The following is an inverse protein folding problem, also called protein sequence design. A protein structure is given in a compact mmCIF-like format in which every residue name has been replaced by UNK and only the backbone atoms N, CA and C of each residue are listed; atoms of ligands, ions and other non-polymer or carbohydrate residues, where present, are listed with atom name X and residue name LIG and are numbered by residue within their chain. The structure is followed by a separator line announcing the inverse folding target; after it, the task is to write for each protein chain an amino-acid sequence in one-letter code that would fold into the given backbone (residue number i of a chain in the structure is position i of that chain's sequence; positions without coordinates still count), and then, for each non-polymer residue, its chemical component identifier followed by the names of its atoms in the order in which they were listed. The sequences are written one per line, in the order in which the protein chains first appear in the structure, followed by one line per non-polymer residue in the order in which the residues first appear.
data_IF_510332796975
#
_entry.id   IF_510332796975
#
_cell.length_a   1.000
_cell.length_b   1.000
_cell.length_c   1.000
_cell.angle_alpha   90.00
_cell.angle_beta   90.00
_cell.angle_gamma   90.00
#
_symmetry.space_group_name_H-M   'P 1'
#
loop_
_entity.id
_entity.type
_entity.pdbx_description
1 polymer ?
#
# COMPACT_ATOMS: atom_id res chain seq x y z
N UNK A 1 -52.07 5.14 -37.47
CA UNK A 1 -52.53 6.62 -37.61
C UNK A 1 -51.52 6.78 -36.29
N UNK A 2 -50.33 7.82 -36.29
CA UNK A 2 -49.91 8.88 -35.59
C UNK A 2 -48.69 9.10 -36.04
N UNK A 3 -47.99 10.28 -36.46
CA UNK A 3 -46.58 10.77 -37.51
C UNK A 3 -45.70 11.07 -36.68
N UNK A 4 -44.28 10.84 -37.01
CA UNK A 4 -43.33 11.14 -35.99
C UNK A 4 -43.24 12.67 -36.15
N UNK A 5 -43.00 13.25 -35.13
CA UNK A 5 -41.95 14.72 -34.84
C UNK A 5 -40.42 14.43 -34.36
N UNK A 6 -39.75 15.25 -35.82
CA UNK A 6 -38.31 15.58 -35.78
C UNK A 6 -38.43 16.70 -34.66
N UNK A 7 -37.41 16.96 -34.06
CA UNK A 7 -36.61 18.31 -33.80
C UNK A 7 -35.02 18.34 -33.82
N UNK A 8 -35.16 19.07 -35.27
CA UNK A 8 -34.10 20.00 -35.40
C UNK A 8 -34.41 21.40 -34.69
N UNK A 9 -33.42 21.48 -33.75
CA UNK A 9 -33.20 23.13 -33.15
C UNK A 9 -32.00 23.18 -32.32
N UNK A 10 -30.98 24.23 -33.45
CA UNK A 10 -29.83 25.28 -32.83
C UNK A 10 -28.94 25.03 -32.58
N UNK A 11 -27.66 24.93 -32.55
CA UNK A 11 -26.34 25.81 -32.26
C UNK A 11 -26.53 26.80 -31.93
N UNK A 12 -26.27 27.56 -30.95
CA UNK A 12 -25.57 28.94 -31.15
C UNK A 12 -24.06 28.94 -31.24
N UNK A 13 -23.77 29.82 -31.99
CA UNK A 13 -22.49 30.47 -32.64
C UNK A 13 -21.76 31.33 -31.60
N UNK A 14 -20.48 31.41 -31.34
CA UNK A 14 -19.51 31.99 -30.85
C UNK A 14 -19.37 33.52 -31.56
N UNK A 15 -18.54 34.07 -30.56
CA UNK A 15 -18.45 35.27 -31.25
C UNK A 15 -16.85 35.25 -30.97
N UNK A 16 -15.94 35.43 -31.95
CA UNK A 16 -14.48 35.89 -32.14
C UNK A 16 -14.23 37.36 -31.53
N UNK A 17 -13.46 37.69 -31.07
CA UNK A 17 -12.91 38.91 -30.91
C UNK A 17 -11.09 38.67 -30.37
N UNK A 18 -10.33 38.76 -31.12
CA UNK A 18 -9.84 40.46 -31.18
C UNK A 18 -7.76 40.39 -31.28
N UNK A 19 -7.16 40.31 -32.47
CA UNK A 19 -5.93 40.35 -31.90
C UNK A 19 -5.48 41.99 -31.56
N UNK A 20 -4.12 41.86 -30.68
CA UNK A 20 -3.94 43.11 -30.42
C UNK A 20 -2.14 42.84 -30.51
N UNK A 21 -1.43 42.83 -31.31
CA UNK A 21 0.05 43.20 -30.88
C UNK A 21 0.27 44.57 -30.51
N UNK A 22 0.71 44.27 -29.74
CA UNK A 22 2.50 45.06 -29.77
C UNK A 22 3.53 45.11 -28.75
N UNK A 23 4.94 45.02 -29.16
CA UNK A 23 5.96 44.93 -28.43
C UNK A 23 6.46 46.87 -28.72
N UNK A 24 7.34 46.99 -27.83
CA UNK A 24 8.09 47.05 -28.27
C UNK A 24 9.57 47.00 -26.51
N UNK A 25 10.39 46.59 -26.71
CA UNK A 25 11.89 47.40 -26.59
C UNK A 25 12.43 47.33 -25.12
N UNK A 26 13.37 46.71 -25.02
CA UNK A 26 15.04 46.98 -24.76
C UNK A 26 15.50 47.31 -22.87
N UNK A 27 16.33 46.53 -22.24
CA UNK A 27 17.63 47.23 -21.67
C UNK A 27 17.55 46.57 -20.17
N UNK A 28 18.24 45.31 -20.01
CA UNK A 28 19.71 46.00 -20.37
C UNK A 28 20.28 45.83 -18.64
N UNK A 29 20.63 45.16 -18.14
CA UNK A 29 21.37 45.22 -16.82
C UNK A 29 21.59 43.25 -16.53
N UNK A 30 23.30 43.29 -16.77
CA UNK A 30 24.58 42.08 -16.83
C UNK A 30 24.68 42.18 -15.34
N UNK A 31 23.77 41.16 -14.20
CA UNK A 31 24.82 40.56 -13.02
C UNK A 31 25.52 39.65 -13.27
N UNK A 32 26.93 39.90 -13.68
CA UNK A 32 27.95 38.96 -13.43
C UNK A 32 27.78 38.11 -11.91
N UNK A 33 27.46 37.19 -11.62
CA UNK A 33 27.33 35.83 -10.65
C UNK A 33 28.90 35.59 -10.87
N UNK A 34 29.41 36.31 -10.01
CA UNK A 34 31.35 36.20 -9.81
C UNK A 34 31.10 34.54 -8.70
N UNK A 35 31.78 33.82 -9.17
CA UNK A 35 32.30 32.57 -8.42
C UNK A 35 32.78 32.76 -7.08
N UNK A 36 32.11 31.81 -5.87
CA UNK A 36 33.36 32.72 -4.96
C UNK A 36 34.94 31.65 -4.72
N UNK A 37 35.91 32.49 -4.64
CA UNK A 37 37.31 32.31 -4.10
C UNK A 37 37.54 31.11 -3.23
N UNK A 38 38.48 30.61 -3.31
CA UNK A 38 38.84 28.93 -2.63
C UNK A 38 39.53 29.65 -1.86
N UNK A 39 39.45 29.23 -0.40
CA UNK A 39 39.69 29.85 0.93
C UNK A 39 41.26 29.32 0.79
N UNK A 40 42.57 29.84 0.70
CA UNK A 40 43.48 29.43 0.72
C UNK A 40 44.14 28.92 2.35
N UNK A 41 44.72 27.90 2.03
CA UNK A 41 45.63 27.31 3.24
C UNK A 41 46.53 28.16 3.94
N UNK A 42 47.06 28.73 4.96
CA UNK A 42 48.37 28.51 5.25
C UNK A 42 49.75 28.01 5.44
N UNK A 43 50.60 27.98 4.31
CA UNK A 43 52.06 27.21 4.39
C UNK A 43 52.54 27.33 5.42
N UNK A 44 52.98 26.22 5.97
CA UNK A 44 53.66 26.08 7.08
C UNK A 44 55.75 26.31 6.67
N UNK A 45 56.15 27.31 6.69
CA UNK A 45 57.33 27.44 7.40
C UNK A 45 57.27 28.91 7.26
N UNK A 46 58.21 28.93 8.47
CA UNK A 46 59.44 29.80 9.18
C UNK A 46 59.57 29.68 10.76
N UNK A 47 59.96 28.73 10.79
CA UNK A 47 60.62 28.26 12.84
C UNK A 47 62.00 28.30 12.82
N UNK A 48 62.92 29.39 12.39
CA UNK A 48 64.49 28.91 13.11
C UNK A 48 64.48 30.60 13.85
N UNK A 49 64.91 30.93 15.24
CA UNK A 49 66.15 31.76 15.76
C UNK A 49 66.04 32.92 16.44
N UNK A 50 65.45 32.86 17.51
CA UNK A 50 66.34 33.94 18.23
C UNK A 50 66.39 33.98 20.13
N UNK A 51 67.37 32.84 20.33
CA UNK A 51 68.12 33.43 21.31
C UNK A 51 67.62 33.66 22.76
N UNK A 52 68.09 32.98 23.85
CA UNK A 52 67.85 32.87 25.08
C UNK A 52 68.77 34.58 25.87
N UNK A 53 68.42 35.08 26.51
CA UNK A 53 69.33 36.03 27.92
C UNK A 53 68.38 36.68 28.16
N UNK A 54 67.89 35.98 29.86
CA UNK A 54 68.50 36.69 30.98
C UNK A 54 67.81 38.14 31.46
N UNK A 55 66.61 38.31 32.29
CA UNK A 55 66.85 38.97 33.24
C UNK A 55 66.09 38.32 34.78
N UNK A 56 66.23 37.98 35.58
CA UNK A 56 65.76 38.10 36.92
C UNK A 56 66.19 39.44 37.76
N UNK A 57 65.45 40.24 38.42
CA UNK A 57 64.75 39.94 39.81
C UNK A 57 63.62 40.11 40.16
N UNK A 58 62.33 39.45 40.97
CA UNK A 58 62.34 40.27 41.89
C UNK A 58 61.88 39.83 42.98
N UNK A 59 61.89 39.30 44.26
CA UNK A 59 60.86 38.79 45.28
C UNK A 59 60.18 39.74 45.57
N UNK A 60 58.88 39.56 45.49
CA UNK A 60 58.35 39.78 46.96
C UNK A 60 56.55 40.21 46.29
N UNK A 61 56.10 39.49 47.86
CA UNK A 61 54.59 39.85 47.59
C UNK A 61 53.83 38.54 47.04
N UNK A 62 53.76 37.24 47.39
CA UNK A 62 52.27 36.66 47.04
C UNK A 62 51.56 37.15 47.58
N UNK A 63 50.01 37.21 46.83
CA UNK A 63 48.75 37.85 47.24
C UNK A 63 48.21 37.09 47.93
N UNK A 64 47.74 37.08 48.70
CA UNK A 64 46.52 35.84 49.83
C UNK A 64 45.71 34.90 48.77
N UNK A 65 45.38 33.81 48.94
CA UNK A 65 44.51 32.87 48.23
C UNK A 65 42.96 33.45 48.20
N UNK A 66 42.88 33.77 47.42
CA UNK A 66 41.34 34.02 46.82
C UNK A 66 40.75 33.57 48.19
N UNK A 67 39.63 34.12 49.17
CA UNK A 67 38.81 33.20 49.66
C UNK A 67 37.57 32.66 49.32
N UNK A 68 37.95 31.21 49.08
CA UNK A 68 36.72 30.57 48.87
C UNK A 68 35.17 30.88 48.75
N UNK A 69 34.12 31.00 47.67
CA UNK A 69 33.07 31.66 47.79
C UNK A 69 32.02 31.08 48.87
N UNK A 70 31.27 30.93 49.51
CA UNK A 70 30.51 30.64 50.26
C UNK A 70 29.66 29.64 49.37
N UNK A 71 29.46 27.75 50.06
CA UNK A 71 28.92 27.05 49.26
C UNK A 71 27.73 27.65 48.84
N UNK A 72 27.77 27.65 47.11
CA UNK A 72 26.21 27.77 46.73
C UNK A 72 25.40 26.58 47.15
N UNK A 73 24.27 27.28 48.40
CA UNK A 73 23.12 26.54 48.81
C UNK A 73 22.48 25.68 47.51
N UNK A 74 22.82 24.27 47.99
CA UNK A 74 22.41 23.17 46.90
C UNK A 74 20.64 23.40 47.11
N UNK A 75 20.61 23.86 45.42
CA UNK A 75 19.10 23.90 45.08
C UNK A 75 18.68 22.45 45.07
N UNK A 76 17.73 21.95 45.78
CA UNK A 76 17.51 21.09 45.46
C UNK A 76 16.67 20.50 44.51
N UNK A 77 17.12 19.47 43.17
CA UNK A 77 17.09 19.63 42.07
C UNK A 77 15.47 18.97 41.84
N UNK A 78 14.69 19.82 41.29
CA UNK A 78 13.26 19.72 41.29
C UNK A 78 13.16 18.81 40.43
N UNK A 79 12.89 17.63 41.60
CA UNK A 79 11.91 16.64 40.46
C UNK A 79 10.99 17.31 39.14
N UNK A 80 11.88 16.98 38.00
CA UNK A 80 11.31 16.72 36.54
C UNK A 80 10.27 15.92 37.15
N UNK A 81 9.13 16.37 36.74
CA UNK A 81 7.69 15.66 36.47
C UNK A 81 8.09 14.32 35.40
N UNK A 82 8.54 13.40 35.37
CA UNK A 82 8.23 12.24 34.28
C UNK A 82 6.93 12.62 33.37
N UNK A 83 6.72 13.44 32.54
CA UNK A 83 5.04 12.80 31.89
C UNK A 83 5.32 11.10 31.54
N UNK A 84 4.76 10.72 31.85
CA UNK A 84 5.26 8.96 31.27
C UNK A 84 4.70 9.15 29.69
N UNK A 85 5.93 7.91 29.52
CA UNK A 85 5.56 7.98 27.81
C UNK A 85 4.16 7.96 27.30
N UNK A 86 3.40 7.03 28.05
CA UNK A 86 1.94 6.78 27.52
C UNK A 86 1.34 8.18 27.35
N UNK A 87 1.30 9.41 27.88
CA UNK A 87 0.63 10.26 28.09
C UNK A 87 0.90 10.99 26.52
N UNK A 88 1.97 10.80 26.08
CA UNK A 88 2.17 11.56 24.24
C UNK A 88 1.57 10.71 23.53
N UNK A 89 1.38 9.04 23.65
CA UNK A 89 0.91 8.30 22.47
C UNK A 89 -0.62 8.25 22.70
N UNK A 90 -0.83 8.49 24.66
CA UNK A 90 -2.75 8.35 24.52
C UNK A 90 -3.73 9.04 23.55
N UNK A 91 -3.60 10.11 23.20
CA UNK A 91 -4.18 11.11 22.44
C UNK A 91 -4.32 10.02 20.80
N UNK A 92 -3.16 9.57 20.29
CA UNK A 92 -2.86 9.21 19.26
C UNK A 92 -3.93 7.98 19.53
N UNK A 93 -3.67 6.86 20.18
CA UNK A 93 -4.28 5.88 20.54
C UNK A 93 -5.69 5.57 20.91
N UNK A 94 -6.23 6.75 21.94
CA UNK A 94 -7.82 7.00 21.74
C UNK A 94 -8.35 7.14 20.47
N UNK A 95 -7.77 7.92 19.50
CA UNK A 95 -8.46 8.17 18.41
C UNK A 95 -8.47 7.50 17.53
N UNK A 96 -7.12 6.25 17.45
CA UNK A 96 -7.33 5.12 16.66
C UNK A 96 -8.22 4.14 16.97
N UNK A 97 -8.37 4.04 18.54
CA UNK A 97 -9.15 3.34 19.03
C UNK A 97 -10.95 3.29 18.61
N UNK A 98 -10.92 4.24 19.30
CA UNK A 98 -12.85 5.06 18.30
C UNK A 98 -12.85 5.28 16.89
N UNK A 99 -12.01 5.06 16.15
CA UNK A 99 -11.48 5.02 14.67
C UNK A 99 -12.02 3.47 14.15
N UNK A 100 -11.21 2.60 14.57
CA UNK A 100 -11.01 1.16 14.47
C UNK A 100 -12.13 0.36 15.39
N UNK A 101 -11.94 0.43 16.85
CA UNK A 101 -12.06 -0.75 17.46
C UNK A 101 -14.80 -0.47 17.90
N UNK A 102 -14.76 1.03 17.47
CA UNK A 102 -15.91 0.99 17.59
C UNK A 102 -17.03 1.01 16.34
N UNK A 103 -16.30 0.95 15.28
CA UNK A 103 -16.70 0.22 14.27
C UNK A 103 -16.96 -1.10 13.80
N UNK A 104 -15.55 -1.78 14.33
CA UNK A 104 -15.51 -3.60 14.16
C UNK A 104 -16.93 -3.98 15.38
N UNK A 105 -16.55 -3.59 16.33
CA UNK A 105 -17.13 -4.12 17.43
C UNK A 105 -18.97 -3.92 17.26
N UNK A 106 -19.57 -2.72 16.22
CA UNK A 106 -20.57 -2.73 15.90
C UNK A 106 -21.18 -3.47 14.53
N UNK A 107 -19.78 -3.60 13.73
CA UNK A 107 -20.13 -4.60 12.87
C UNK A 107 -20.64 -6.05 13.40
N UNK A 108 -19.66 -6.53 14.53
CA UNK A 108 -19.74 -7.76 15.05
C UNK A 108 -21.28 -8.17 16.12
N UNK A 109 -21.78 -6.65 16.99
CA UNK A 109 -22.80 -6.45 17.81
C UNK A 109 -24.18 -7.32 16.12
N UNK A 110 -24.07 -5.95 15.33
CA UNK A 110 -25.20 -6.07 14.02
C UNK A 110 -24.65 -7.39 13.33
N UNK A 111 -24.04 -8.03 13.47
CA UNK A 111 -23.67 -9.80 12.73
C UNK A 111 -24.64 -10.38 13.43
N UNK A 112 -24.93 -10.45 14.70
CA UNK A 112 -25.86 -11.14 15.61
C UNK A 112 -27.41 -10.98 15.40
N UNK A 113 -27.44 -10.19 14.63
CA UNK A 113 -29.09 -9.82 14.97
C UNK A 113 -29.43 -10.20 13.31
N UNK A 114 -31.17 -10.52 12.89
CA UNK A 114 -31.70 -10.70 11.64
C UNK A 114 -31.98 -9.57 11.43
N UNK A 115 -31.55 -9.54 9.81
CA UNK A 115 -32.18 -8.80 8.86
C UNK A 115 -33.58 -8.63 8.62
N UNK A 116 -34.49 -9.96 8.98
CA UNK A 116 -35.83 -9.97 8.74
C UNK A 116 -36.87 -9.68 9.41
N UNK A 117 -37.75 -9.03 8.75
CA UNK A 117 -38.84 -8.57 9.27
C UNK A 117 -39.75 -9.84 9.92
N UNK A 118 -39.87 -10.03 11.22
CA UNK A 118 -40.82 -10.71 11.73
C UNK A 118 -42.09 -10.38 12.15
N UNK A 119 -43.39 -11.08 11.99
CA UNK A 119 -44.56 -10.00 12.54
C UNK A 119 -44.49 -10.87 14.39
N UNK A 120 -44.50 -9.93 14.99
CA UNK A 120 -44.21 -10.15 16.38
C UNK A 120 -46.17 -10.45 16.31
N UNK A 121 -46.22 -11.76 17.24
CA UNK A 121 -47.85 -12.38 17.39
C UNK A 121 -48.66 -11.54 18.06
N UNK A 122 -47.75 -10.95 19.17
CA UNK A 122 -48.82 -10.08 20.26
C UNK A 122 -48.76 -8.79 19.90
N UNK A 123 -48.17 -8.00 19.31
CA UNK A 123 -48.39 -6.76 18.70
C UNK A 123 -48.74 -6.31 17.48
N UNK A 124 -48.51 -7.35 16.57
CA UNK A 124 -48.70 -7.44 14.99
C UNK A 124 -48.27 -6.55 13.56
N UNK A 125 -47.04 -6.21 14.46
CA UNK A 125 -46.19 -5.03 14.14
C UNK A 125 -44.87 -5.98 13.64
N UNK A 126 -44.34 -5.57 12.92
CA UNK A 126 -42.58 -6.43 11.89
C UNK A 126 -42.16 -5.63 13.04
N UNK A 127 -41.46 -6.39 13.73
CA UNK A 127 -39.92 -6.28 14.59
C UNK A 127 -39.04 -6.68 13.69
N UNK A 128 -38.20 -5.59 13.68
CA UNK A 128 -36.62 -5.86 13.42
C UNK A 128 -35.59 -5.97 14.24
N UNK A 129 -34.48 -6.74 13.45
CA UNK A 129 -33.25 -6.46 14.47
C UNK A 129 -33.07 -7.78 15.55
N UNK A 130 -33.86 -8.74 15.45
CA UNK A 130 -33.98 -9.78 16.61
C UNK A 130 -32.85 -10.50 16.92
N UNK A 131 -31.98 -10.32 18.73
CA UNK A 131 -30.81 -11.09 18.33
C UNK A 131 -30.84 -12.61 17.95
N UNK A 132 -30.33 -13.18 17.21
CA UNK A 132 -30.42 -14.33 16.44
C UNK A 132 -28.68 -14.88 16.87
N UNK A 133 -28.05 -14.57 18.07
CA UNK A 133 -26.44 -15.05 17.78
C UNK A 133 -25.88 -15.74 16.82
N UNK A 134 -25.45 -16.71 16.70
CA UNK A 134 -24.60 -16.95 15.00
C UNK A 134 -25.15 -17.83 13.82
N UNK A 135 -26.77 -17.35 13.57
CA UNK A 135 -27.53 -17.71 12.67
C UNK A 135 -26.61 -17.52 11.42
N UNK A 136 -26.90 -15.97 11.14
CA UNK A 136 -25.88 -15.47 10.19
C UNK A 136 -24.82 -16.06 9.71
N UNK A 137 -23.90 -16.42 10.60
CA UNK A 137 -22.79 -17.28 10.30
C UNK A 137 -22.64 -18.71 9.70
N UNK A 138 -24.02 -19.56 10.17
CA UNK A 138 -24.21 -20.39 9.92
C UNK A 138 -24.64 -20.35 8.24
N UNK A 139 -26.02 -19.81 8.20
CA UNK A 139 -26.51 -19.16 6.65
C UNK A 139 -25.30 -19.29 6.33
N UNK A 140 -24.56 -18.51 5.87
CA UNK A 140 -23.53 -18.39 5.06
C UNK A 140 -21.99 -19.22 4.84
N UNK A 141 -22.08 -19.84 5.96
CA UNK A 141 -21.52 -21.20 5.79
C UNK A 141 -22.26 -22.42 5.06
N UNK A 142 -23.46 -22.44 4.91
CA UNK A 142 -24.25 -24.11 4.70
C UNK A 142 -24.77 -22.94 3.77
N UNK A 143 -24.70 -22.30 3.24
CA UNK A 143 -25.33 -21.20 2.37
C UNK A 143 -27.14 -21.49 2.23
N UNK A 144 -27.63 -21.37 3.35
CA UNK A 144 -28.44 -21.39 3.58
C UNK A 144 -29.59 -20.03 3.67
N UNK A 145 -30.76 -19.83 3.33
CA UNK A 145 -31.31 -18.53 3.18
C UNK A 145 -32.65 -18.73 3.72
N UNK A 146 -32.61 -17.78 5.09
CA UNK A 146 -34.28 -17.92 5.74
C UNK A 146 -35.30 -17.29 4.53
N UNK A 147 -36.38 -18.39 5.28
CA UNK A 147 -37.74 -18.14 4.52
C UNK A 147 -38.46 -18.10 5.68
N UNK A 148 -39.99 -17.31 5.46
CA UNK A 148 -40.77 -17.28 6.65
C UNK A 148 -41.17 -18.95 7.16
N UNK A 149 -41.01 -19.99 6.04
CA UNK A 149 -41.48 -21.10 6.44
C UNK A 149 -40.46 -22.15 6.97
N UNK A 150 -39.02 -21.28 7.21
CA UNK A 150 -38.03 -21.73 7.85
C UNK A 150 -36.21 -21.89 6.94
N UNK A 151 -35.33 -22.57 7.16
CA UNK A 151 -33.99 -21.99 6.54
C UNK A 151 -33.96 -23.19 5.26
N UNK A 152 -33.67 -22.74 4.33
CA UNK A 152 -33.48 -23.43 2.90
C UNK A 152 -32.66 -23.52 2.32
N UNK A 153 -31.89 -24.31 1.48
CA UNK A 153 -30.37 -24.22 0.50
C UNK A 153 -31.01 -22.82 -0.52
N UNK A 154 -29.61 -22.20 -0.41
CA UNK A 154 -30.45 -20.83 -1.20
C UNK A 154 -30.29 -21.10 -2.60
N UNK A 155 -31.30 -20.59 -3.72
CA UNK A 155 -31.42 -21.05 -5.12
C UNK A 155 -29.82 -20.70 -5.88
N UNK A 156 -29.57 -21.19 -6.24
CA UNK A 156 -28.53 -20.94 -7.62
C UNK A 156 -28.73 -19.30 -8.17
N UNK A 157 -27.36 -18.59 -8.04
CA UNK A 157 -28.09 -17.37 -7.99
C UNK A 157 -27.71 -16.20 -7.43
N UNK A 158 -28.34 -17.18 -6.22
CA UNK A 158 -28.94 -16.18 -4.99
C UNK A 158 -27.23 -15.60 -4.00
N UNK A 159 -27.33 -14.74 -3.92
CA UNK A 159 -26.31 -14.25 -2.96
C UNK A 159 -25.55 -15.05 -1.63
N UNK A 160 -26.28 -15.89 -1.77
CA UNK A 160 -26.17 -16.72 -0.23
C UNK A 160 -25.53 -18.02 -1.29
N UNK A 161 -25.81 -18.17 -2.32
CA UNK A 161 -25.45 -19.42 -3.25
C UNK A 161 -23.46 -19.44 -3.25
N UNK A 162 -23.12 -17.58 -3.32
CA UNK A 162 -22.16 -17.07 -4.15
C UNK A 162 -20.79 -17.61 -3.25
N UNK A 163 -21.03 -17.95 -1.51
CA UNK A 163 -20.41 -17.58 -0.48
C UNK A 163 -18.74 -18.23 -1.02
N UNK A 164 -18.85 -20.00 -1.12
CA UNK A 164 -17.86 -20.42 -1.33
C UNK A 164 -16.79 -20.18 -3.06
N UNK A 165 -17.99 -19.91 -3.80
CA UNK A 165 -16.93 -19.36 -4.97
C UNK A 165 -16.42 -18.05 -4.78
N UNK A 166 -17.21 -17.20 -4.30
CA UNK A 166 -16.38 -15.76 -3.72
C UNK A 166 -15.20 -16.11 -2.90
N UNK A 167 -15.00 -16.98 -2.51
CA UNK A 167 -14.13 -17.87 -1.17
C UNK A 167 -13.23 -17.90 -2.23
N UNK A 168 -13.22 -19.03 -3.35
CA UNK A 168 -12.24 -19.66 -4.22
C UNK A 168 -11.74 -18.92 -5.52
N UNK A 169 -12.80 -17.64 -5.46
CA UNK A 169 -12.02 -16.68 -6.41
C UNK A 169 -11.25 -15.63 -5.64
N UNK A 170 -11.52 -15.23 -4.56
CA UNK A 170 -10.77 -14.28 -3.40
C UNK A 170 -9.25 -14.90 -3.44
N UNK A 171 -9.12 -16.22 -3.31
CA UNK A 171 -7.61 -17.00 -2.79
C UNK A 171 -7.10 -17.11 -4.27
N UNK A 172 -7.91 -17.46 -5.13
CA UNK A 172 -7.59 -17.41 -6.31
C UNK A 172 -7.00 -16.82 -7.26
N UNK A 173 -7.31 -15.24 -7.11
CA UNK A 173 -7.14 -13.95 -7.45
C UNK A 173 -5.37 -13.47 -7.02
N UNK A 174 -5.99 -13.73 -5.49
CA UNK A 174 -4.98 -13.68 -3.92
C UNK A 174 -3.45 -14.51 -4.91
N UNK A 175 -3.52 -15.87 -5.07
CA UNK A 175 -2.43 -16.52 -5.81
C UNK A 175 -1.92 -15.81 -6.82
N UNK A 176 -2.55 -16.22 -7.97
CA UNK A 176 -2.31 -15.66 -9.22
C UNK A 176 -1.83 -14.54 -9.00
N UNK A 177 -2.51 -13.47 -9.19
CA UNK A 177 -2.01 -12.03 -8.85
C UNK A 177 -0.45 -11.71 -8.35
N UNK A 178 -0.59 -12.22 -6.69
CA UNK A 178 0.89 -11.89 -5.86
C UNK A 178 2.06 -12.74 -6.75
N UNK A 179 2.13 -14.01 -7.37
CA UNK A 179 2.75 -14.58 -7.78
C UNK A 179 3.52 -14.06 -9.12
N UNK A 180 2.52 -13.45 -9.87
CA UNK A 180 2.76 -12.77 -10.81
C UNK A 180 3.81 -11.74 -10.97
N UNK A 181 2.80 -10.39 -10.07
CA UNK A 181 3.50 -9.48 -9.66
C UNK A 181 4.83 -9.73 -8.77
N UNK A 182 4.92 -10.69 -8.20
CA UNK A 182 6.37 -10.76 -7.60
C UNK A 182 7.53 -11.18 -8.35
N UNK A 183 6.77 -11.88 -9.57
CA UNK A 183 8.17 -12.07 -10.54
C UNK A 183 8.25 -10.72 -11.46
N UNK A 184 7.42 -9.97 -11.47
CA UNK A 184 7.55 -9.25 -12.91
C UNK A 184 7.86 -7.72 -11.81
N UNK A 185 7.55 -7.76 -10.21
CA UNK A 185 8.22 -6.61 -9.52
C UNK A 185 9.72 -6.55 -9.31
N UNK A 186 10.16 -8.22 -9.41
CA UNK A 186 11.76 -7.79 -8.61
C UNK A 186 12.10 -8.21 -10.26
N UNK A 187 11.67 -8.39 -11.36
CA UNK A 187 12.57 -8.02 -12.90
C UNK A 187 12.60 -6.64 -12.77
N UNK A 188 11.53 -6.10 -13.04
CA UNK A 188 11.65 -4.58 -12.95
C UNK A 188 12.09 -3.85 -11.86
N UNK A 189 12.75 -4.25 -10.99
CA UNK A 189 12.96 -3.92 -9.03
C UNK A 189 14.76 -4.12 -9.75
N UNK A 190 14.66 -5.27 -10.48
CA UNK A 190 16.75 -5.19 -10.80
C UNK A 190 16.78 -4.23 -11.95
N UNK A 191 16.32 -4.00 -12.97
CA UNK A 191 16.55 -3.25 -13.97
C UNK A 191 16.46 -2.09 -13.65
N UNK A 192 15.69 -1.50 -12.34
CA UNK A 192 15.70 0.09 -11.79
C UNK A 192 17.00 0.14 -11.29
N UNK A 193 17.41 -1.00 -10.43
CA UNK A 193 18.60 -0.76 -9.69
C UNK A 193 20.07 -0.27 -10.07
N UNK A 194 19.99 -1.00 -11.51
CA UNK A 194 21.17 -0.55 -12.70
C UNK A 194 21.53 0.78 -12.62
N UNK A 195 22.23 1.51 -12.97
CA UNK A 195 23.02 2.56 -13.46
C UNK A 195 22.79 2.67 -14.81
N UNK A 196 21.84 3.26 -15.34
CA UNK A 196 22.28 3.90 -16.92
C UNK A 196 21.56 5.34 -16.94
N UNK A 197 21.69 5.81 -17.88
CA UNK A 197 21.37 7.40 -18.41
C UNK A 197 19.73 7.16 -18.48
N UNK A 198 19.11 7.71 -17.82
CA UNK A 198 17.41 7.73 -18.41
C UNK A 198 16.69 6.92 -16.88
N UNK A 199 17.22 6.29 -15.68
CA UNK A 199 16.81 5.40 -15.16
C UNK A 199 15.49 6.11 -13.97
N UNK A 200 15.74 7.70 -13.98
CA UNK A 200 14.65 8.13 -13.10
C UNK A 200 13.74 8.37 -14.13
N UNK A 201 13.31 8.35 -15.54
CA UNK A 201 12.44 8.97 -16.36
C UNK A 201 11.58 7.17 -16.71
N UNK A 202 12.83 6.11 -15.89
CA UNK A 202 11.80 4.67 -16.51
C UNK A 202 11.35 4.48 -15.09
N UNK A 203 11.83 5.04 -13.77
CA UNK A 203 11.37 4.35 -12.24
C UNK A 203 9.79 5.33 -12.38
N UNK A 204 10.04 6.84 -12.78
CA UNK A 204 8.82 7.68 -12.86
C UNK A 204 7.61 6.84 -14.39
N UNK A 205 8.31 5.99 -14.86
CA UNK A 205 6.99 5.74 -16.05
C UNK A 205 6.59 4.46 -15.45
N UNK A 206 7.25 3.75 -14.68
CA UNK A 206 6.87 2.59 -13.99
C UNK A 206 5.48 2.74 -13.24
N UNK A 207 6.24 3.79 -12.29
CA UNK A 207 4.93 4.45 -11.32
C UNK A 207 3.22 4.78 -11.59
N UNK A 208 3.41 5.26 -13.14
CA UNK A 208 2.60 5.86 -13.55
C UNK A 208 1.35 4.79 -13.34
N UNK A 209 0.81 3.28 -13.49
CA UNK A 209 0.06 2.49 -13.30
C UNK A 209 -0.46 2.50 -11.76
N UNK A 210 0.46 2.73 -10.81
CA UNK A 210 0.37 2.41 -9.84
C UNK A 210 -0.36 3.51 -9.15
N UNK A 211 -0.37 4.65 -9.57
CA UNK A 211 -0.55 6.04 -9.17
C UNK A 211 -1.93 6.56 -9.52
N UNK A 212 -2.59 6.03 -10.94
CA UNK A 212 -3.67 5.73 -11.54
C UNK A 212 -4.86 5.24 -10.09
N UNK A 213 -5.95 6.19 -9.89
CA UNK A 213 -7.54 5.72 -9.32
C UNK A 213 -7.62 4.30 -9.58
N UNK A 214 -8.07 3.04 -8.59
CA UNK A 214 -8.33 2.21 -9.30
C UNK A 214 -9.75 1.92 -9.92
N UNK A 215 -10.38 2.95 -9.51
CA UNK A 215 -11.42 3.06 -10.54
C UNK A 215 -11.89 3.65 -12.02
N UNK A 216 -10.64 4.40 -11.72
CA UNK A 216 -10.27 4.51 -13.79
C UNK A 216 -9.37 3.91 -13.85
N UNK A 217 -8.52 3.17 -13.41
CA UNK A 217 -8.43 1.85 -13.78
C UNK A 217 -8.81 0.69 -14.40
N UNK A 218 -9.99 0.33 -13.51
CA UNK A 218 -10.90 -0.44 -13.81
C UNK A 218 -11.61 -0.02 -15.23
N UNK A 219 -12.20 0.73 -15.21
CA UNK A 219 -12.68 1.47 -16.59
C UNK A 219 -12.20 1.64 -17.68
N UNK A 220 -10.98 2.25 -17.28
CA UNK A 220 -9.86 1.95 -18.83
C UNK A 220 -10.06 0.21 -19.44
N UNK A 221 -9.50 -0.28 -18.31
CA UNK A 221 -9.52 -1.90 -18.90
C UNK A 221 -10.84 -2.26 -19.17
N UNK A 222 -11.70 -2.05 -18.71
CA UNK A 222 -13.38 -2.69 -19.41
C UNK A 222 -13.54 -2.15 -20.25
N UNK A 223 -12.65 -0.69 -21.22
CA UNK A 223 -13.41 -0.27 -22.40
C UNK A 223 -12.17 -1.09 -23.12
N UNK A 224 -11.04 -1.76 -22.75
CA UNK A 224 -10.14 -2.23 -23.37
C UNK A 224 -10.65 -3.95 -23.38
N UNK A 225 -11.46 -4.74 -22.59
CA UNK A 225 -11.98 -5.84 -22.60
C UNK A 225 -13.07 -5.34 -23.02
N UNK A 226 -13.71 -4.71 -23.61
CA UNK A 226 -15.15 -4.61 -23.82
C UNK A 226 -15.20 -5.63 -25.66
N UNK A 227 -16.57 -5.95 -25.63
CA UNK A 227 -16.93 -6.66 -27.15
C UNK A 227 -16.31 -6.09 -28.12
N UNK A 228 -16.37 -5.23 -28.66
CA UNK A 228 -15.98 -4.45 -29.54
C UNK A 228 -14.61 -3.39 -28.92
N UNK A 229 -13.61 -3.71 -27.85
CA UNK A 229 -12.58 -3.23 -27.66
C UNK A 229 -11.89 -3.44 -28.39
N UNK A 230 -10.13 -2.88 -27.83
CA UNK A 230 -9.11 -3.27 -28.52
C UNK A 230 -8.60 -3.94 -28.20
N UNK A 231 -8.72 -4.95 -27.33
CA UNK A 231 -8.41 -6.14 -26.63
C UNK A 231 -9.12 -7.39 -28.08
N UNK A 232 -10.58 -7.81 -28.50
CA UNK A 232 -10.99 -8.17 -29.73
C UNK A 232 -10.76 -7.73 -30.64
N UNK A 233 -10.21 -6.62 -31.44
CA UNK A 233 -9.62 -5.58 -32.67
C UNK A 233 -8.38 -6.49 -32.66
N UNK A 234 -7.25 -6.11 -31.92
CA UNK A 234 -5.80 -6.64 -32.04
C UNK A 234 -6.05 -7.99 -32.06
N UNK A 235 -6.60 -9.52 -31.43
CA UNK A 235 -6.30 -10.75 -31.42
C UNK A 235 -7.27 -11.30 -32.81
N UNK A 236 -7.95 -10.65 -32.92
CA UNK A 236 -9.34 -10.72 -34.45
C UNK A 236 -10.24 -11.62 -34.60
N UNK A 237 -10.15 -11.46 -32.56
CA UNK A 237 -11.34 -12.57 -31.74
C UNK A 237 -12.44 -11.62 -31.39
N UNK A 238 -13.83 -12.66 -31.30
CA UNK A 238 -14.72 -11.93 -30.21
C UNK A 238 -15.02 -12.91 -29.04
N UNK A 239 -14.34 -12.83 -27.94
CA UNK A 239 -13.73 -13.38 -27.11
C UNK A 239 -14.87 -12.35 -26.04
N UNK A 240 -16.08 -12.70 -25.08
CA UNK A 240 -17.09 -12.22 -24.44
C UNK A 240 -15.68 -12.01 -22.95
N UNK A 241 -14.96 -11.00 -22.64
CA UNK A 241 -14.32 -11.00 -21.70
C UNK A 241 -14.63 -10.46 -20.75
N UNK A 242 -16.09 -9.93 -21.15
CA UNK A 242 -16.38 -9.36 -19.21
C UNK A 242 -17.90 -10.57 -18.81
N UNK A 243 -18.26 -11.18 -20.15
CA UNK A 243 -19.19 -12.52 -19.37
C UNK A 243 -18.82 -13.82 -18.96
N UNK A 244 -18.08 -14.17 -19.88
CA UNK A 244 -17.53 -15.61 -19.88
C UNK A 244 -16.69 -15.81 -18.65
N UNK A 245 -16.63 -17.18 -18.20
CA UNK A 245 -15.93 -16.87 -16.58
C UNK A 245 -14.23 -17.22 -16.43
N UNK A 246 -13.59 -17.52 -17.30
CA UNK A 246 -12.41 -17.64 -17.70
C UNK A 246 -11.86 -16.40 -18.25
N UNK A 247 -11.64 -16.01 -19.74
CA UNK A 247 -12.07 -14.39 -20.11
C UNK A 247 -11.81 -13.63 -19.00
N UNK A 248 -13.11 -13.73 -17.88
CA UNK A 248 -13.90 -12.21 -17.42
C UNK A 248 -11.79 -12.51 -16.07
N UNK A 249 -12.55 -13.51 -15.37
CA UNK A 249 -10.57 -13.96 -14.63
C UNK A 249 -9.38 -13.17 -15.18
N UNK A 250 -9.37 -13.40 -16.41
CA UNK A 250 -7.58 -12.85 -16.76
C UNK A 250 -7.81 -11.71 -16.68
N UNK A 251 -9.16 -11.32 -17.48
CA UNK A 251 -8.90 -9.80 -17.44
C UNK A 251 -9.01 -8.86 -16.33
N UNK A 252 -9.45 -9.42 -15.49
CA UNK A 252 -8.98 -8.91 -13.78
C UNK A 252 -7.62 -8.89 -13.08
N UNK A 253 -6.47 -10.47 -13.49
CA UNK A 253 -5.52 -10.75 -13.60
C UNK A 253 -4.55 -9.58 -14.24
N UNK A 254 -5.25 -9.43 -15.55
CA UNK A 254 -4.01 -8.64 -16.07
C UNK A 254 -4.05 -7.18 -15.90
N UNK A 255 -5.35 -7.13 -15.37
CA UNK A 255 -5.51 -5.25 -14.71
C UNK A 255 -4.73 -4.78 -13.68
N UNK A 256 -4.66 -6.17 -12.54
CA UNK A 256 -4.51 -6.03 -11.17
C UNK A 256 -3.36 -6.07 -11.43
N UNK A 257 -2.34 -6.90 -12.22
CA UNK A 257 -0.61 -6.87 -12.21
C UNK A 257 0.12 -5.85 -13.01
N UNK A 258 -1.02 -5.66 -13.85
CA UNK A 258 -0.25 -4.13 -14.50
C UNK A 258 -0.38 -2.66 -13.86
N UNK A 259 -1.60 -3.08 -12.90
CA UNK A 259 -1.68 -1.39 -12.02
C UNK A 259 -0.55 -1.77 -10.48
N UNK A 260 -0.44 -2.91 -10.09
CA UNK A 260 0.03 -3.58 -8.48
C UNK A 260 1.41 -3.54 -8.81
N UNK A 261 2.35 -4.50 -9.70
CA UNK A 261 3.70 -5.03 -10.42
C UNK A 261 4.41 -3.85 -9.85
N UNK A 262 4.08 -2.46 -10.45
CA UNK A 262 4.80 -1.39 -10.16
C UNK A 262 5.19 -0.92 -8.45
N UNK A 263 4.35 -1.28 -7.86
CA UNK A 263 3.96 -1.02 -5.90
C UNK A 263 5.33 -2.20 -5.59
N UNK A 264 5.36 -3.90 -5.75
CA UNK A 264 6.21 -4.77 -5.45
C UNK A 264 7.50 -4.14 -6.26
N UNK A 265 7.94 -3.90 -7.42
CA UNK A 265 9.13 -3.12 -7.71
C UNK A 265 9.51 -2.43 -6.85
N UNK A 266 8.63 -1.41 -6.60
CA UNK A 266 9.33 -0.67 -5.39
C UNK A 266 9.71 -0.55 -4.30
N UNK A 267 9.46 -1.76 -3.27
CA UNK A 267 10.22 -2.38 -2.06
C UNK A 267 10.71 -3.54 -2.27
N UNK A 268 10.81 -3.92 -3.43
CA UNK A 268 11.36 -4.89 -3.47
C UNK A 268 13.21 -4.17 -4.12
N UNK A 269 12.82 -2.95 -4.97
CA UNK A 269 13.96 -2.14 -5.20
C UNK A 269 15.02 -1.91 -3.91
N UNK A 270 13.93 -0.88 -2.56
CA UNK A 270 13.99 -0.31 -1.58
C UNK A 270 15.08 -1.40 -0.77
N UNK A 271 14.74 -2.58 -1.04
CA UNK A 271 15.88 -3.81 -0.55
C UNK A 271 17.10 -4.03 -1.27
N UNK A 272 17.36 -3.79 -2.79
CA UNK A 272 18.15 -4.04 -3.16
C UNK A 272 19.20 -3.06 -3.10
N UNK A 273 18.57 -1.46 -2.87
CA UNK A 273 19.60 -0.48 -2.11
C UNK A 273 19.94 -1.00 -1.13
N UNK A 274 19.61 -1.19 -0.03
CA UNK A 274 20.31 -1.94 1.06
C UNK A 274 21.56 -3.00 0.59
N UNK A 275 21.94 -3.64 -0.03
CA UNK A 275 22.86 -4.08 -0.57
C UNK A 275 23.89 -3.72 -0.46
N UNK A 276 25.45 -3.60 0.02
CA UNK A 276 26.50 -2.80 -0.09
C UNK A 276 26.90 -3.39 -1.90
N UNK A 277 27.31 -2.19 -2.47
CA UNK A 277 28.29 -2.63 -3.88
C UNK A 277 29.58 -3.62 -3.87
N UNK A 278 29.86 -3.66 -2.74
CA UNK A 278 31.37 -4.27 -2.30
C UNK A 278 31.24 -5.28 -2.35
N UNK A 279 30.21 -6.36 -1.88
CA UNK A 279 29.30 -7.64 -2.19
C UNK A 279 29.51 -8.10 -3.63
N UNK A 280 29.21 -7.24 -4.08
CA UNK A 280 29.00 -7.82 -6.05
C UNK A 280 30.17 -7.51 -6.59
N UNK A 281 31.57 -6.78 -6.26
CA UNK A 281 32.73 -6.31 -6.53
C UNK A 281 33.49 -7.66 -6.10
N UNK A 282 33.18 -7.83 -5.10
CA UNK A 282 33.70 -9.09 -4.48
C UNK A 282 33.89 -10.48 -5.28
N UNK A 283 32.36 -10.22 -5.63
CA UNK A 283 31.96 -12.13 -6.60
C UNK A 283 32.24 -11.47 -7.83
N UNK A 284 32.65 -10.43 -8.49
CA UNK A 284 33.50 -10.53 -9.93
C UNK A 284 34.86 -10.98 -9.87
N UNK A 285 35.73 -10.44 -8.35
CA UNK A 285 37.17 -10.70 -8.64
C UNK A 285 36.96 -12.32 -8.68
N UNK A 286 35.93 -12.85 -7.93
CA UNK A 286 36.08 -14.19 -7.61
C UNK A 286 35.24 -14.84 -8.86
N UNK A 287 35.44 -14.44 -10.27
CA UNK A 287 34.81 -15.05 -11.31
C UNK A 287 33.25 -15.34 -11.31
N UNK A 288 32.30 -14.75 -10.38
CA UNK A 288 30.78 -15.45 -10.24
C UNK A 288 30.23 -15.14 -11.41
N UNK A 289 29.08 -16.14 -12.08
CA UNK A 289 28.57 -15.16 -13.36
C UNK A 289 27.26 -14.57 -12.58
N UNK A 290 26.79 -13.92 -13.46
CA UNK A 290 25.55 -12.93 -13.28
C UNK A 290 24.65 -13.95 -12.77
N UNK A 291 24.24 -14.97 -13.23
CA UNK A 291 23.15 -16.15 -12.73
C UNK A 291 23.50 -16.37 -11.58
N UNK A 292 25.20 -16.71 -10.70
CA UNK A 292 25.45 -17.21 -9.73
C UNK A 292 25.18 -16.09 -8.46
N UNK A 293 25.75 -14.68 -9.06
CA UNK A 293 25.62 -13.31 -8.20
C UNK A 293 23.88 -13.13 -7.83
N UNK A 294 23.07 -13.56 -8.68
CA UNK A 294 21.65 -13.16 -8.77
C UNK A 294 21.13 -14.33 -7.88
N UNK A 295 21.40 -15.60 -8.00
CA UNK A 295 20.91 -16.83 -7.23
C UNK A 295 21.58 -16.86 -5.64
N UNK A 296 22.81 -16.69 -5.81
CA UNK A 296 23.04 -16.85 -4.48
C UNK A 296 23.90 -15.60 -3.57
N UNK A 297 24.09 -14.01 -4.48
CA UNK A 297 23.74 -13.22 -3.66
C UNK A 297 22.29 -12.03 -3.67
N UNK A 298 22.28 -12.00 -4.29
CA UNK A 298 20.79 -11.17 -4.63
C UNK A 298 19.61 -11.65 -3.72
N UNK A 299 19.38 -12.53 -4.47
CA UNK A 299 18.17 -13.43 -3.73
C UNK A 299 17.83 -13.57 -2.31
N UNK A 300 19.02 -14.00 -2.17
CA UNK A 300 19.18 -14.61 -0.59
C UNK A 300 19.47 -13.20 0.23
N UNK A 301 19.96 -12.18 -0.26
CA UNK A 301 19.91 -10.70 0.85
C UNK A 301 18.53 -9.67 0.34
N UNK A 302 18.13 -9.62 -0.94
CA UNK A 302 16.87 -8.67 -0.94
C UNK A 302 15.57 -10.22 0.03
N UNK A 303 15.70 -11.09 -0.08
CA UNK A 303 14.53 -11.95 0.61
C UNK A 303 13.55 -11.21 1.94
N UNK A 304 14.54 -10.59 2.36
CA UNK A 304 13.62 -10.42 3.75
C UNK A 304 12.80 -8.79 3.31
N UNK A 305 12.98 -8.37 2.66
CA UNK A 305 12.14 -7.02 1.46
C UNK A 305 11.13 -7.83 0.83
N UNK A 306 11.86 -8.68 0.13
CA UNK A 306 11.08 -9.45 -0.87
C UNK A 306 9.48 -10.01 -0.23
N UNK A 307 9.83 -10.50 1.11
CA UNK A 307 8.90 -11.28 2.16
C UNK A 307 7.79 -10.41 2.41
N UNK A 308 7.91 -8.94 2.96
CA UNK A 308 7.40 -7.61 3.20
C UNK A 308 6.79 -7.61 2.01
N UNK A 309 7.19 -7.23 0.96
CA UNK A 309 6.30 -6.89 -0.67
C UNK A 309 5.11 -7.52 -0.71
N UNK A 310 5.92 -8.99 -0.44
CA UNK A 310 4.31 -10.50 -0.97
C UNK A 310 3.35 -10.24 0.22
N UNK A 311 4.03 -9.92 1.63
CA UNK A 311 3.04 -9.96 2.63
C UNK A 311 1.92 -8.79 2.24
N UNK A 312 2.49 -7.54 2.37
CA UNK A 312 1.62 -6.20 2.18
C UNK A 312 0.39 -6.78 0.91
N UNK A 313 1.09 -7.21 0.03
CA UNK A 313 0.49 -7.14 -1.76
C UNK A 313 -0.47 -8.32 -1.13
N UNK A 314 -0.29 -9.83 -0.69
CA UNK A 314 -1.08 -10.30 -0.52
C UNK A 314 -2.27 -10.49 0.68
N UNK A 315 -2.11 -9.55 1.60
CA UNK A 315 -3.14 -8.44 2.31
C UNK A 315 -4.34 -7.48 1.62
N UNK A 316 -3.63 -7.12 0.46
CA UNK A 316 -4.30 -6.08 -0.34
C UNK A 316 -5.20 -6.84 -1.29
N UNK A 317 -4.29 -7.96 -1.83
CA UNK A 317 -5.22 -8.88 -2.78
C UNK A 317 -6.42 -9.61 -2.20
N UNK A 318 -6.90 -9.69 -0.98
CA UNK A 318 -7.83 -10.49 -0.52
C UNK A 318 -8.36 -9.27 -0.11
N UNK A 319 -8.36 -8.42 -0.62
CA UNK A 319 -9.59 -7.50 -0.02
C UNK A 319 -9.85 -6.35 -1.48
N UNK A 320 -9.48 -7.13 -2.81
CA UNK A 320 -10.00 -6.44 -3.98
C UNK A 320 -11.38 -6.48 -3.67
N UNK A 321 -11.84 -5.34 -4.59
CA UNK A 321 -13.16 -4.93 -4.17
C UNK A 321 -13.64 -4.26 -5.79
N UNK A 322 -12.28 -3.22 -5.79
CA UNK A 322 -12.75 -2.05 -7.03
C UNK A 322 -13.03 -2.71 -8.34
N UNK A 323 -11.72 -3.49 -8.84
CA UNK A 323 -11.72 -4.32 -10.15
C UNK A 323 -12.63 -5.07 -10.31
N UNK A 324 -12.95 -6.00 -10.17
CA UNK A 324 -14.39 -6.81 -9.87
C UNK A 324 -15.15 -6.32 -10.13
N UNK A 325 -15.21 -5.59 -8.76
CA UNK A 325 -16.82 -4.88 -8.88
C UNK A 325 -17.04 -3.66 -9.88
N UNK A 326 -16.22 -2.99 -10.49
CA UNK A 326 -16.34 -2.04 -11.65
C UNK A 326 -16.32 -2.37 -13.36
N UNK A 327 -15.15 -3.69 -13.37
CA UNK A 327 -15.36 -4.37 -14.46
C UNK A 327 -16.57 -5.24 -14.91
N UNK A 328 -16.47 -5.99 -13.84
CA UNK A 328 -17.45 -7.41 -14.34
C UNK A 328 -18.93 -6.78 -13.86
N UNK A 329 -18.91 -5.97 -12.98
CA UNK A 329 -20.22 -6.47 -11.97
C UNK A 329 -20.63 -6.99 -11.32
N UNK A 330 -21.93 -6.95 -10.95
CA UNK A 330 -21.87 -8.81 -10.20
C UNK A 330 -21.90 -10.05 -10.73
N UNK A 331 -21.30 -10.25 -11.54
CA UNK A 331 -20.27 -11.86 -12.59
C UNK A 331 -19.80 -12.36 -11.28
N UNK A 332 -20.85 -13.63 -11.10
CA UNK A 332 -20.47 -14.37 -10.01
C UNK A 332 -18.98 -15.14 -10.34
N UNK A 333 -18.98 -15.31 -11.71
CA UNK A 333 -17.45 -16.00 -12.02
C UNK A 333 -16.31 -15.15 -11.15
N UNK A 334 -16.59 -14.07 -11.38
CA UNK A 334 -15.23 -12.73 -11.10
C UNK A 334 -15.37 -12.45 -9.41
N UNK A 335 -16.83 -12.66 -8.70
CA UNK A 335 -17.24 -12.09 -7.45
C UNK A 335 -16.26 -11.91 -6.59
N UNK A 336 -15.52 -11.41 -5.85
CA UNK A 336 -14.61 -11.63 -4.59
C UNK A 336 -15.51 -11.46 -3.31
N UNK A 337 -14.93 -12.30 -1.90
CA UNK A 337 -15.71 -11.94 -0.95
C UNK A 337 -15.74 -10.68 -0.54
N UNK A 338 -15.14 -9.32 -1.02
CA UNK A 338 -15.06 -7.89 -0.56
C UNK A 338 -16.78 -7.69 -1.68
N UNK A 339 -16.59 -7.81 -2.75
CA UNK A 339 -17.50 -7.96 -3.70
C UNK A 339 -19.16 -8.36 -2.66
N UNK A 340 -19.04 -9.65 -2.61
CA UNK A 340 -20.18 -10.11 -1.96
C UNK A 340 -21.07 -9.72 -0.63
N UNK A 341 -19.67 -8.60 -0.20
CA UNK A 341 -19.72 -7.98 1.09
C UNK A 341 -20.74 -6.52 0.84
N UNK A 342 -20.23 -5.83 -0.05
CA UNK A 342 -21.07 -5.13 -0.94
C UNK A 342 -22.33 -5.30 -1.43
N UNK A 343 -22.33 -6.16 -2.49
CA UNK A 343 -23.46 -6.68 -2.57
C UNK A 343 -24.89 -7.11 -1.73
N UNK A 344 -24.42 -7.82 -0.44
CA UNK A 344 -25.16 -8.13 0.48
C UNK A 344 -25.82 -6.87 1.42
N UNK A 345 -24.76 -6.20 1.66
CA UNK A 345 -25.05 -4.87 2.42
C UNK A 345 -26.25 -4.03 1.80
N UNK A 346 -26.82 -4.32 0.57
CA UNK A 346 -28.07 -3.25 0.01
C UNK A 346 -28.98 -4.58 0.32
N UNK A 347 -29.07 -5.46 0.60
CA UNK A 347 -30.40 -6.30 0.93
C UNK A 347 -30.40 -6.45 2.38
N UNK A 348 -29.45 -6.67 3.43
CA UNK A 348 -29.38 -6.60 4.95
C UNK A 348 -27.96 -6.78 5.57
N UNK A 349 -28.01 -5.25 6.11
CA UNK A 349 -27.38 -4.64 6.72
C UNK A 349 -26.56 -6.10 7.64
N UNK A 350 -27.33 -7.16 8.50
CA UNK A 350 -26.86 -7.41 9.26
C UNK A 350 -26.07 -8.87 9.09
N UNK A 351 -26.61 -9.17 8.08
CA UNK A 351 -25.80 -10.73 7.21
C UNK A 351 -24.86 -10.41 6.79
N UNK A 352 -24.84 -9.17 6.06
CA UNK A 352 -23.64 -8.20 5.31
C UNK A 352 -22.07 -8.02 6.82
N UNK A 353 -23.15 -7.84 7.89
CA UNK A 353 -22.01 -7.33 8.99
C UNK A 353 -21.54 -8.63 9.43
N UNK A 354 -21.83 -10.07 9.28
CA UNK A 354 -21.57 -11.18 9.62
C UNK A 354 -20.73 -11.84 8.34
N UNK A 355 -21.04 -11.94 7.16
CA UNK A 355 -20.17 -11.59 5.87
C UNK A 355 -18.60 -11.14 6.37
N UNK A 356 -19.02 -9.05 6.80
CA UNK A 356 -17.46 -9.20 6.58
C UNK A 356 -16.79 -9.22 8.00
N UNK A 357 -17.60 -9.90 9.03
CA UNK A 357 -16.35 -9.95 10.02
C UNK A 357 -15.66 -11.66 9.73
N UNK A 358 -16.89 -12.95 9.03
CA UNK A 358 -15.90 -13.57 8.33
C UNK A 358 -14.56 -13.44 7.56
N UNK A 359 -14.68 -12.26 6.89
CA UNK A 359 -13.83 -11.94 5.85
C UNK A 359 -12.95 -11.36 6.44
N UNK A 360 -13.04 -10.35 7.59
CA UNK A 360 -11.61 -10.22 8.44
C UNK A 360 -11.21 -11.23 9.16
N UNK A 361 -12.06 -12.36 9.45
CA UNK A 361 -11.23 -13.51 10.29
C UNK A 361 -10.21 -14.34 9.46
N UNK A 362 -10.79 -14.48 8.31
CA UNK A 362 -10.19 -15.22 7.25
C UNK A 362 -8.56 -13.99 6.65
N UNK A 363 -9.08 -12.68 6.71
CA UNK A 363 -7.76 -12.16 6.09
C UNK A 363 -6.25 -12.11 7.29
N UNK A 364 -7.38 -11.84 8.69
CA UNK A 364 -6.21 -11.87 10.33
C UNK A 364 -5.73 -13.41 10.06
N UNK A 365 -6.45 -14.02 9.80
CA UNK A 365 -5.47 -15.65 10.32
C UNK A 365 -4.48 -16.13 8.58
N UNK A 366 -4.85 -15.29 7.89
CA UNK A 366 -3.84 -15.30 6.91
C UNK A 366 -2.95 -14.51 6.97
N UNK A 367 -2.70 -13.20 7.18
CA UNK A 367 -1.85 -12.22 7.98
C UNK A 367 -0.82 -12.92 9.12
N UNK A 368 -1.49 -13.57 9.82
CA UNK A 368 -0.90 -14.24 11.00
C UNK A 368 -0.56 -15.24 10.87
N UNK A 369 -0.63 -15.98 9.91
CA UNK A 369 0.04 -16.89 9.66
C UNK A 369 1.28 -16.84 8.80
N UNK A 370 1.25 -15.64 7.50
CA UNK A 370 2.23 -15.12 6.64
C UNK A 370 3.19 -14.29 7.62
N UNK A 371 2.67 -13.61 8.61
CA UNK A 371 3.84 -13.29 9.59
C UNK A 371 4.69 -14.12 10.50
N UNK A 372 3.67 -15.24 11.31
CA UNK A 372 4.41 -16.28 11.66
C UNK A 372 5.32 -16.81 10.68
N UNK A 373 5.46 -17.54 9.90
CA UNK A 373 6.13 -18.28 8.47
C UNK A 373 7.46 -17.11 8.00
N UNK A 374 7.21 -16.14 7.98
CA UNK A 374 8.01 -14.97 7.00
C UNK A 374 8.53 -14.54 7.64
N UNK A 375 8.36 -14.13 8.66
CA UNK A 375 8.68 -13.37 9.98
C UNK A 375 9.60 -14.02 10.63
N UNK A 376 9.31 -15.43 11.13
CA UNK A 376 10.30 -16.12 12.05
C UNK A 376 11.73 -16.11 11.28
N UNK A 377 11.45 -16.21 9.92
CA UNK A 377 12.92 -16.37 8.55
C UNK A 377 13.63 -15.16 8.71
N UNK A 378 13.00 -13.63 8.80
CA UNK A 378 13.42 -12.41 8.41
C UNK A 378 14.32 -12.44 10.21
N UNK A 379 13.95 -12.11 10.57
CA UNK A 379 14.08 -12.37 12.28
C UNK A 379 15.62 -13.20 12.05
N UNK A 380 15.54 -14.30 12.08
CA UNK A 380 16.17 -15.19 12.60
C UNK A 380 17.58 -15.12 11.59
N UNK A 381 17.55 -14.39 10.33
CA UNK A 381 18.74 -14.11 9.17
C UNK A 381 18.98 -13.41 10.03
N UNK A 382 18.34 -11.81 10.60
CA UNK A 382 19.44 -11.18 11.12
C UNK A 382 20.14 -11.32 12.31
N UNK A 383 19.41 -12.11 12.85
CA UNK A 383 20.44 -12.26 14.49
C UNK A 383 21.44 -13.49 13.85
N UNK A 384 21.45 -14.25 12.91
CA UNK A 384 22.74 -14.96 12.49
C UNK A 384 23.63 -14.17 11.82
N UNK A 385 23.38 -13.28 10.92
CA UNK A 385 24.49 -12.09 10.38
C UNK A 385 24.87 -11.21 11.45
N UNK A 386 24.16 -11.03 12.62
CA UNK A 386 24.38 -10.15 13.41
C UNK A 386 26.08 -11.25 14.62
N UNK A 387 25.58 -12.47 14.49
CA UNK A 387 26.60 -13.52 15.24
C UNK A 387 27.41 -13.77 14.03
N UNK A 388 27.52 -13.34 12.91
CA UNK A 388 28.72 -14.10 11.81
C UNK A 388 28.44 -15.54 12.17
N UNK A 389 27.66 -16.15 12.11
CA UNK A 389 27.19 -17.17 11.97
C UNK A 389 26.74 -17.45 9.87
N UNK A 390 27.22 -18.57 9.45
CA UNK A 390 27.15 -18.54 8.07
C UNK A 390 25.45 -19.15 7.98
N UNK A 391 24.41 -18.35 6.95
CA UNK A 391 23.31 -18.60 6.96
C UNK A 391 22.73 -19.67 5.87
#
# INVERSE_FOLDING_TARGET
MAEPQDPSAAVPTNPTVGAGSTGPDRSGVGGRHRAPEPLEEPSASEAAGTSLTKVLPDLAATPPPPTSPPPASADKPKKRRRVPVWAFVAPSLIVLAVIILYPLGRAVWMSMHSDGKKLDPETGMFVTGQFTWFDNYKNWITQSCNTANGSIPCPPGTLGSQFWQSIGNTFGFTVVTVLLETVIGLSMALIMAKTFRGRGLLRASVLIPWAIPTAVTAKLWFFIFANDGIANKILGTNILWTADPWPARFAIVVADVWKTAPFMALLILAGLQMIPADVYEAAKVDGATAWQRFRMITLPLVKPALMVAVLFRTMDALRMYDLPAIMMGSNPATSTISVLVVDQMRVGANSASALSTITFLIIFAVAFILVRFLGANAVSTQEKQRKGEPV
#
